data_IF_430760656613
#
_entry.id   IF_430760656613
#
_cell.length_a   1.000
_cell.length_b   1.000
_cell.length_c   1.000
_cell.angle_alpha   90.00
_cell.angle_beta   90.00
_cell.angle_gamma   90.00
#
_symmetry.space_group_name_H-M   'P 1'
#
loop_
_entity.id
_entity.type
_entity.pdbx_description
1 polymer ?
#
# COMPACT_ATOMS: atom_id res chain seq x y z
N UNK A 1 10.91 -6.60 -27.66
CA UNK A 1 10.73 -5.69 -26.63
C UNK A 1 10.90 -6.72 -25.41
N UNK A 2 11.20 -6.13 -24.42
CA UNK A 2 12.31 -7.29 -23.20
C UNK A 2 10.59 -7.54 -22.53
N UNK A 3 10.65 -8.63 -22.09
CA UNK A 3 9.17 -8.84 -21.13
C UNK A 3 9.06 -8.36 -20.61
N UNK A 4 7.59 -7.27 -20.30
CA UNK A 4 7.13 -6.70 -19.08
C UNK A 4 6.90 -7.23 -17.61
N UNK A 5 7.74 -6.73 -16.31
CA UNK A 5 7.43 -7.37 -15.19
C UNK A 5 5.64 -7.28 -14.57
N UNK A 6 5.71 -9.04 -14.63
CA UNK A 6 3.99 -9.25 -13.81
C UNK A 6 4.42 -8.73 -12.66
N UNK A 7 3.31 -7.74 -12.01
CA UNK A 7 3.28 -7.47 -10.40
C UNK A 7 2.10 -7.55 -10.17
N UNK A 8 1.68 -7.79 -9.25
CA UNK A 8 0.48 -7.50 -7.98
C UNK A 8 0.76 -6.51 -6.63
N UNK A 9 -0.09 -5.59 -6.71
CA UNK A 9 0.13 -4.27 -5.72
C UNK A 9 -0.68 -4.94 -4.88
N UNK A 10 -0.22 -4.96 -3.26
CA UNK A 10 -0.99 -4.81 -2.01
C UNK A 10 -1.21 -3.45 -1.53
N UNK A 11 -2.16 -2.79 -1.18
CA UNK A 11 -1.72 -1.50 -0.40
C UNK A 11 -3.02 -1.05 0.15
N UNK A 12 -2.38 -0.34 1.02
CA UNK A 12 -3.84 0.53 2.68
C UNK A 12 -4.06 1.90 2.41
N UNK A 13 -4.29 2.46 0.83
CA UNK A 13 -4.37 3.15 -0.38
C UNK A 13 -3.83 4.58 0.37
N UNK A 14 -3.19 5.06 1.32
CA UNK A 14 -2.60 6.87 1.45
C UNK A 14 -2.47 7.36 0.20
N UNK A 15 -1.76 8.30 0.50
CA UNK A 15 -1.04 9.47 -0.15
C UNK A 15 0.43 8.86 -1.05
N UNK A 16 1.11 7.97 -0.35
CA UNK A 16 1.91 7.31 -0.92
C UNK A 16 2.11 5.79 -1.46
N UNK A 17 0.77 5.56 -1.73
CA UNK A 17 0.25 4.20 -1.75
C UNK A 17 -0.51 4.56 -3.13
N UNK A 18 -1.35 5.86 -3.60
CA UNK A 18 -1.67 6.38 -4.77
C UNK A 18 -0.67 6.57 -5.57
N UNK A 19 0.52 7.15 -4.94
CA UNK A 19 1.56 7.23 -5.68
C UNK A 19 2.53 6.08 -6.21
N UNK A 20 2.56 5.27 -5.57
CA UNK A 20 2.78 4.08 -6.01
C UNK A 20 2.12 3.13 -6.93
N UNK A 21 0.52 3.16 -7.01
CA UNK A 21 -0.12 2.48 -7.88
C UNK A 21 0.02 3.42 -9.74
N UNK A 22 0.02 4.61 -9.35
CA UNK A 22 0.56 5.49 -10.46
C UNK A 22 1.42 5.37 -10.84
N UNK A 23 2.41 5.50 -10.30
CA UNK A 23 3.83 5.03 -10.86
C UNK A 23 4.17 3.73 -11.80
N UNK A 24 3.47 2.34 -10.85
CA UNK A 24 3.40 1.00 -11.65
C UNK A 24 2.68 0.68 -12.72
N UNK A 25 1.47 1.73 -13.03
CA UNK A 25 0.94 1.76 -14.04
C UNK A 25 1.32 2.58 -15.15
N UNK A 26 1.95 3.28 -14.79
CA UNK A 26 2.44 4.07 -16.01
C UNK A 26 4.08 4.15 -16.45
N UNK A 27 4.29 2.84 -15.50
CA UNK A 27 5.92 2.25 -15.73
C UNK A 27 6.07 1.22 -17.28
N UNK A 28 6.29 1.99 -18.49
CA UNK A 28 6.21 0.99 -19.82
C UNK A 28 7.21 -0.49 -19.08
N UNK A 29 7.58 -0.81 -18.76
CA UNK A 29 8.36 -2.04 -18.39
C UNK A 29 7.55 -3.01 -17.14
N UNK A 30 6.36 -2.67 -16.30
CA UNK A 30 5.48 -2.99 -15.56
C UNK A 30 4.15 -3.51 -16.41
N UNK A 31 4.13 -5.14 -15.63
CA UNK A 31 2.77 -4.99 -16.31
C UNK A 31 1.94 -5.37 -14.65
N UNK A 32 0.84 -4.35 -14.02
CA UNK A 32 0.42 -4.46 -13.86
C UNK A 32 -1.10 -4.90 -13.65
N UNK A 33 -1.00 -6.72 -12.84
CA UNK A 33 -1.68 -7.62 -13.16
C UNK A 33 -3.30 -7.12 -12.06
N UNK A 34 -2.98 -6.58 -10.93
CA UNK A 34 -4.20 -6.57 -10.18
C UNK A 34 -3.48 -5.66 -9.37
N UNK A 35 -4.73 -5.01 -8.48
CA UNK A 35 -4.28 -3.93 -7.01
C UNK A 35 -5.00 -4.67 -6.02
N UNK A 36 -5.07 -4.76 -5.21
CA UNK A 36 -5.34 -5.98 -3.55
C UNK A 36 -5.41 -4.61 -2.53
N UNK A 37 -6.51 -4.31 -2.15
CA UNK A 37 -6.77 -3.27 -0.86
C UNK A 37 -6.49 -4.30 0.51
N UNK A 38 -6.34 -3.62 1.45
CA UNK A 38 -6.00 -4.46 2.93
C UNK A 38 -6.17 -2.76 3.71
N UNK A 39 -6.72 -3.46 5.13
CA UNK A 39 -6.97 -2.30 5.89
C UNK A 39 -5.72 -2.23 6.48
N UNK A 40 -5.18 -0.88 6.62
CA UNK A 40 -3.64 -0.17 7.46
C UNK A 40 -4.03 1.13 8.13
N UNK A 41 -3.73 1.99 7.10
CA UNK A 41 -3.57 3.81 6.96
C UNK A 41 -5.08 3.88 7.75
N UNK A 42 -6.42 2.95 7.37
CA UNK A 42 -7.41 3.46 7.10
C UNK A 42 -7.80 2.16 7.30
N UNK A 43 -9.54 2.58 7.88
CA UNK A 43 -10.17 0.90 7.66
C UNK A 43 -10.78 0.80 6.18
N UNK A 44 -10.85 -0.55 5.65
CA UNK A 44 -10.66 -1.37 4.06
C UNK A 44 -12.11 -0.41 3.60
N UNK A 45 -13.13 0.21 4.00
CA UNK A 45 -13.89 0.75 2.97
C UNK A 45 -12.78 2.10 2.10
N UNK A 46 -12.46 2.64 3.39
CA UNK A 46 -11.27 3.52 2.74
C UNK A 46 -10.28 3.55 1.88
N UNK A 47 -9.66 2.64 2.23
CA UNK A 47 -8.36 1.98 1.25
C UNK A 47 -8.77 1.47 -0.15
N UNK A 48 -10.12 1.09 -0.36
CA UNK A 48 -10.38 0.22 -1.24
C UNK A 48 -11.15 1.36 -2.02
N UNK A 49 -11.86 2.74 -1.42
CA UNK A 49 -12.53 3.34 -2.02
C UNK A 49 -11.88 4.69 -2.64
N UNK A 50 -10.42 4.85 -2.29
CA UNK A 50 -9.30 5.38 -2.67
C UNK A 50 -8.08 4.44 -3.54
N UNK A 51 -8.04 3.38 -3.52
CA UNK A 51 -7.75 2.90 -4.72
C UNK A 51 -8.23 2.85 -6.06
N UNK A 52 -9.92 2.91 -5.67
CA UNK A 52 -10.75 3.03 -7.45
C UNK A 52 -10.50 4.65 -7.60
N UNK A 53 -10.47 5.58 -6.70
CA UNK A 53 -10.48 7.05 -7.01
C UNK A 53 -8.77 7.12 -8.00
N UNK A 54 -7.99 6.71 -8.03
CA UNK A 54 -6.34 6.33 -8.34
C UNK A 54 -6.86 6.16 -9.62
N UNK A 55 -7.07 4.39 -9.86
CA UNK A 55 -8.25 4.06 -10.89
C UNK A 55 -8.63 5.05 -11.73
N UNK A 56 -9.26 5.96 -11.42
CA UNK A 56 -10.27 6.49 -12.42
C UNK A 56 -9.57 7.89 -12.50
N UNK A 57 -8.54 8.58 -11.95
CA UNK A 57 -7.86 9.40 -12.05
C UNK A 57 -6.57 9.26 -13.37
N UNK A 58 -6.11 7.75 -13.29
CA UNK A 58 -5.61 7.22 -14.39
C UNK A 58 -6.31 6.91 -15.64
N UNK A 59 -7.54 6.74 -15.50
CA UNK A 59 -8.32 6.20 -16.54
C UNK A 59 -8.20 4.38 -16.34
N UNK A 60 -7.46 3.74 -15.78
CA UNK A 60 -7.25 2.44 -15.74
C UNK A 60 -7.75 1.45 -15.93
N UNK A 61 -7.32 0.37 -16.23
CA UNK A 61 -8.39 -0.69 -16.68
C UNK A 61 -8.03 -2.04 -15.50
N UNK A 62 -6.96 -1.58 -14.76
CA UNK A 62 -6.49 -2.56 -13.88
C UNK A 62 -7.66 -3.23 -12.62
N UNK A 63 -7.95 -4.27 -12.70
CA UNK A 63 -8.47 -4.97 -11.73
C UNK A 63 -8.70 -4.89 -10.16
N UNK A 64 -9.60 -4.34 -9.22
CA UNK A 64 -8.82 -3.79 -8.09
C UNK A 64 -9.87 -4.89 -7.04
N UNK A 65 -9.08 -5.61 -6.39
CA UNK A 65 -9.59 -6.37 -4.96
C UNK A 65 -10.05 -6.17 -3.91
N UNK A 66 -11.10 -6.19 -3.06
CA UNK A 66 -11.27 -5.75 -2.16
C UNK A 66 -10.65 -7.30 -0.64
N UNK A 67 -9.30 -6.49 -0.33
CA UNK A 67 -9.46 -7.92 1.01
C UNK A 67 -9.60 -7.82 2.39
N UNK A 68 -8.95 -8.01 2.97
CA UNK A 68 -8.79 -7.73 4.81
C UNK A 68 -9.16 -6.65 5.66
N UNK A 69 -10.27 -6.80 6.04
CA UNK A 69 -10.43 -5.71 7.02
C UNK A 69 -9.89 -5.57 8.26
N UNK A 70 -9.20 -6.43 8.52
CA UNK A 70 -8.92 -6.83 10.08
C UNK A 70 -7.31 -7.44 10.09
N UNK A 71 -6.70 -7.25 11.07
CA UNK A 71 -5.46 -7.82 11.39
C UNK A 71 -5.67 -9.49 11.47
N UNK A 72 -5.06 -10.53 11.16
CA UNK A 72 -5.40 -11.70 11.91
C UNK A 72 -5.57 -12.28 13.18
N UNK A 73 -5.11 -11.30 14.12
CA UNK A 73 -5.00 -11.56 15.65
C UNK A 73 -5.39 -10.67 16.22
N UNK A 74 -4.81 -9.83 15.94
CA UNK A 74 -4.59 -7.88 17.10
C UNK A 74 -6.07 -7.84 17.52
N UNK A 75 -7.03 -7.76 16.70
CA UNK A 75 -8.32 -7.74 17.31
C UNK A 75 -9.38 -8.41 18.20
N UNK A 76 -8.66 -10.28 18.64
CA UNK A 76 -8.79 -11.06 19.39
C UNK A 76 -7.90 -10.77 21.08
N UNK A 77 -7.20 -10.71 20.69
CA UNK A 77 -6.38 -9.78 22.02
C UNK A 77 -6.46 -8.59 22.31
N UNK A 78 -7.28 -8.77 24.27
CA UNK A 78 -7.50 -7.18 24.34
C UNK A 78 -6.67 -6.25 24.95
N UNK A 79 -4.91 -6.68 24.85
CA UNK A 79 -4.29 -5.56 25.10
C UNK A 79 -3.18 -5.69 24.08
N UNK A 80 -3.92 -5.97 22.74
CA UNK A 80 -3.30 -5.65 21.06
C UNK A 80 -4.08 -4.83 20.77
N UNK A 81 -3.37 -3.70 20.45
CA UNK A 81 -3.65 -2.80 19.68
C UNK A 81 -3.09 -2.59 18.27
N UNK A 82 -3.04 -3.67 17.73
CA UNK A 82 -3.36 -3.70 16.21
C UNK A 82 -4.33 -3.03 15.57
N UNK A 83 -4.10 -1.40 15.06
CA UNK A 83 -5.08 -0.92 14.39
C UNK A 83 -4.64 0.26 14.33
N UNK A 84 -5.58 1.26 13.54
CA UNK A 84 -5.74 2.22 12.77
C UNK A 84 -5.56 3.49 14.03
N UNK A 85 -4.07 3.59 14.40
CA UNK A 85 -3.80 4.74 15.19
C UNK A 85 -3.91 6.16 14.27
N UNK A 86 -4.92 7.16 13.79
CA UNK A 86 -5.02 8.09 13.07
C UNK A 86 -4.05 8.73 13.56
N UNK A 87 -2.44 8.84 12.66
CA UNK A 87 -1.40 9.74 13.41
C UNK A 87 -2.05 10.61 12.82
N UNK A 88 -2.08 12.04 14.12
CA UNK A 88 -2.10 13.46 14.00
C UNK A 88 -1.04 14.25 13.84
N UNK A 89 -1.12 15.58 13.76
CA UNK A 89 0.35 16.39 13.88
C UNK A 89 -0.87 17.45 13.88
N UNK A 90 0.06 18.52 15.02
CA UNK A 90 -1.00 19.92 15.50
C UNK A 90 0.32 20.73 14.61
N UNK A 91 -0.56 21.24 13.78
CA UNK A 91 0.01 22.16 12.63
C UNK A 91 -0.05 23.79 13.23
N UNK A 92 1.14 24.51 13.71
CA UNK A 92 0.62 25.83 13.93
C UNK A 92 0.31 27.26 13.27
N UNK A 93 -0.33 27.62 13.81
CA UNK A 93 -1.56 28.41 12.67
C UNK A 93 -3.11 27.46 12.27
N UNK A 94 -2.88 26.49 12.66
CA UNK A 94 -4.63 25.80 12.39
C UNK A 94 -5.16 24.79 13.31
N UNK A 95 -6.56 25.37 13.34
CA UNK A 95 -7.40 25.13 14.15
C UNK A 95 -7.68 23.20 14.59
N UNK A 96 -6.84 23.06 13.99
CA UNK A 96 -7.06 20.96 13.94
C UNK A 96 -6.24 20.73 13.12
N UNK A 97 -5.71 19.62 14.22
CA UNK A 97 -4.95 18.43 13.89
C UNK A 97 -5.07 18.25 12.55
N UNK A 98 -4.02 17.95 11.89
CA UNK A 98 -4.03 17.24 10.50
C UNK A 98 -3.27 15.89 10.55
N UNK A 99 -4.59 14.59 9.91
CA UNK A 99 -4.07 13.54 9.98
C UNK A 99 -3.07 13.32 8.69
N UNK A 100 -1.99 12.27 9.20
CA UNK A 100 -0.75 12.26 8.09
C UNK A 100 -1.69 11.36 6.91
N UNK A 101 -2.87 10.77 7.20
CA UNK A 101 -3.61 9.77 6.09
C UNK A 101 -5.01 10.11 6.21
N UNK A 102 -5.50 10.89 5.44
CA UNK A 102 -7.03 11.18 5.02
C UNK A 102 -7.73 10.01 5.27
N UNK A 103 -9.07 10.35 5.30
CA UNK A 103 -10.42 9.13 5.20
C UNK A 103 -10.22 9.06 3.73
N UNK A 104 -10.08 10.05 2.61
CA UNK A 104 -10.18 10.11 1.09
C UNK A 104 -9.52 10.91 1.07
N UNK A 105 -8.24 10.45 -0.14
CA UNK A 105 -7.82 11.42 -0.81
C UNK A 105 -8.83 12.26 -1.67
N UNK A 106 -7.85 13.83 -1.51
CA UNK A 106 -8.73 14.44 -2.50
C UNK A 106 -8.70 14.24 -3.97
N UNK A 107 -9.58 12.90 -4.72
CA UNK A 107 -9.64 12.80 -5.56
C UNK A 107 -11.10 13.02 -5.69
N UNK A 108 -11.86 12.90 -6.44
CA UNK A 108 -13.50 12.98 -6.84
C UNK A 108 -13.72 10.96 -6.04
N UNK A 109 -15.02 11.22 -5.98
CA UNK A 109 -15.38 9.54 -5.38
C UNK A 109 -15.34 8.98 -6.57
N UNK A 110 -14.99 7.39 -6.63
CA UNK A 110 -15.63 6.63 -7.55
C UNK A 110 -16.56 6.25 -8.07
N UNK A 111 -17.08 5.72 -9.50
CA UNK A 111 -18.16 5.43 -9.97
C UNK A 111 -18.02 4.17 -10.17
N UNK A 112 -16.42 3.60 -10.29
CA UNK A 112 -16.48 2.02 -10.53
C UNK A 112 -16.65 1.30 -9.26
N UNK A 113 -16.76 -0.02 -9.70
CA UNK A 113 -16.79 -1.17 -8.11
C UNK A 113 -15.65 -1.94 -8.40
N UNK A 114 -15.39 -2.76 -6.93
CA UNK A 114 -13.91 -3.59 -7.03
C UNK A 114 -14.84 -4.86 -7.71
N UNK A 115 -13.60 -5.85 -8.05
CA UNK A 115 -13.95 -7.23 -8.29
C UNK A 115 -15.13 -7.72 -7.12
N UNK A 116 -15.65 -8.72 -7.88
CA UNK A 116 -16.69 -9.89 -6.94
C UNK A 116 -15.92 -10.74 -6.07
N UNK A 117 -14.35 -11.06 -6.59
CA UNK A 117 -14.00 -12.10 -5.56
C UNK A 117 -13.14 -11.21 -4.49
N UNK A 118 -12.76 -11.68 -3.47
CA UNK A 118 -12.04 -11.40 -2.46
C UNK A 118 -10.62 -11.43 -2.53
N UNK A 119 -9.34 -10.55 -2.76
CA UNK A 119 -8.13 -10.65 -2.71
C UNK A 119 -7.26 -11.92 -2.12
N UNK A 120 -8.07 -12.57 -0.76
CA UNK A 120 -6.89 -13.82 -0.87
C UNK A 120 -7.72 -14.83 -1.91
N UNK A 121 -8.27 -15.37 -2.52
CA UNK A 121 -8.99 -16.14 -3.72
C UNK A 121 -8.11 -15.70 -4.82
N UNK A 122 -8.51 -14.34 -5.08
CA UNK A 122 -7.46 -13.95 -6.36
C UNK A 122 -6.07 -14.42 -6.12
N UNK A 123 -5.25 -13.95 -5.20
CA UNK A 123 -4.50 -14.57 -4.57
C UNK A 123 -4.06 -15.95 -4.93
N UNK A 124 -4.86 -16.57 -4.46
CA UNK A 124 -4.49 -18.31 -4.58
C UNK A 124 -5.13 -18.63 -6.51
N UNK A 125 -5.84 -18.24 -6.74
CA UNK A 125 -6.34 -18.61 -7.94
C UNK A 125 -5.00 -18.07 -9.08
N UNK A 126 -4.53 -17.03 -9.04
CA UNK A 126 -3.97 -16.38 -9.97
C UNK A 126 -2.67 -17.09 -9.73
N UNK A 127 -1.61 -17.26 -8.80
CA UNK A 127 -0.58 -17.41 -8.37
C UNK A 127 -0.74 -19.52 -8.91
N UNK A 128 -1.40 -20.22 -8.37
CA UNK A 128 -1.78 -21.24 -8.92
C UNK A 128 -1.86 -21.49 -10.18
N UNK A 129 -2.43 -20.82 -11.56
CA UNK A 129 -2.51 -20.96 -12.46
C UNK A 129 -1.10 -19.85 -13.30
N UNK A 130 -0.41 -19.74 -12.31
CA UNK A 130 0.70 -18.88 -13.15
C UNK A 130 1.76 -19.52 -13.32
N UNK A 131 3.17 -19.28 -13.85
CA UNK A 131 4.04 -19.96 -14.59
C UNK A 131 5.26 -19.72 -13.34
N UNK A 132 4.91 -18.94 -12.26
CA UNK A 132 6.12 -18.42 -11.12
C UNK A 132 6.59 -17.05 -11.56
N UNK A 133 6.39 -15.93 -12.44
CA UNK A 133 6.54 -14.98 -13.15
C UNK A 133 6.14 -13.89 -12.13
N UNK A 134 4.87 -14.06 -11.32
CA UNK A 134 4.32 -12.67 -10.90
C UNK A 134 5.51 -12.21 -9.31
N UNK A 135 5.66 -11.46 -9.05
CA UNK A 135 6.14 -10.56 -8.13
C UNK A 135 4.94 -9.66 -7.75
N UNK A 136 5.01 -10.17 -5.85
CA UNK A 136 3.99 -9.49 -5.10
C UNK A 136 4.51 -8.23 -4.81
N UNK A 137 3.82 -7.53 -4.35
CA UNK A 137 4.38 -5.80 -4.21
C UNK A 137 3.81 -5.41 -3.05
N UNK A 138 3.49 -6.01 -1.90
CA UNK A 138 2.89 -5.04 -0.71
C UNK A 138 3.55 -3.79 -0.25
N UNK A 139 2.59 -2.90 0.33
CA UNK A 139 3.31 -1.70 0.73
C UNK A 139 2.11 -1.03 1.66
N UNK A 140 1.56 -1.95 1.88
CA UNK A 140 0.47 -2.08 3.62
C UNK A 140 1.12 -3.20 4.28
N UNK A 141 -0.42 -3.47 5.26
CA UNK A 141 0.59 -5.17 6.17
C UNK A 141 -0.29 -6.34 5.62
N UNK A 142 0.61 -7.37 5.76
CA UNK A 142 0.79 -8.13 4.57
C UNK A 142 -0.39 -9.37 5.05
N UNK A 143 -1.77 -9.03 5.99
CA UNK A 143 -2.82 -10.31 5.92
C UNK A 143 -3.30 -10.74 4.71
N UNK A 144 -3.24 -10.23 3.66
CA UNK A 144 -3.74 -10.52 2.40
C UNK A 144 -3.13 -11.74 2.03
N UNK A 145 -1.99 -11.74 1.95
CA UNK A 145 -0.77 -12.45 1.54
C UNK A 145 -0.93 -13.83 2.25
N UNK A 146 -0.10 -13.63 3.84
CA UNK A 146 -0.30 -14.53 5.23
C UNK A 146 -1.77 -15.36 4.90
N UNK A 147 -2.79 -14.68 4.89
CA UNK A 147 -4.18 -15.42 4.43
C UNK A 147 -4.02 -16.20 3.48
N UNK A 148 -3.62 -16.03 2.21
CA UNK A 148 -3.80 -16.64 1.11
C UNK A 148 -2.53 -17.80 1.21
N UNK A 149 -1.74 -17.70 1.47
CA UNK A 149 -0.51 -18.72 2.19
C UNK A 149 -1.10 -19.82 3.27
N UNK A 150 -1.90 -19.16 3.79
CA UNK A 150 -2.05 -20.56 4.75
C UNK A 150 -3.19 -21.26 4.29
N UNK A 151 -4.01 -20.69 3.26
CA UNK A 151 -5.02 -21.55 2.72
C UNK A 151 -4.69 -22.20 2.16
N UNK A 152 -3.99 -21.68 1.05
CA UNK A 152 -3.50 -22.81 -0.11
C UNK A 152 -1.62 -22.51 0.23
N UNK A 153 -0.96 -23.31 1.07
CA UNK A 153 0.48 -23.10 1.00
C UNK A 153 1.54 -23.38 -0.39
N UNK A 154 0.89 -23.84 -1.32
CA UNK A 154 1.49 -24.17 -2.77
C UNK A 154 1.85 -23.03 -3.30
N UNK A 155 0.85 -22.15 -3.50
CA UNK A 155 1.22 -20.49 -3.73
C UNK A 155 2.51 -20.33 -3.49
N UNK A 156 3.30 -20.83 -2.57
CA UNK A 156 4.73 -20.13 -2.35
C UNK A 156 5.79 -20.19 -3.29
N UNK A 157 5.30 -21.57 -3.64
CA UNK A 157 6.17 -21.79 -4.95
C UNK A 157 5.55 -21.04 -6.38
N UNK A 158 5.17 -20.52 -6.44
CA UNK A 158 4.74 -19.94 -7.54
C UNK A 158 5.13 -18.43 -7.43
N UNK A 159 5.40 -17.90 -6.08
CA UNK A 159 5.76 -16.79 -6.10
C UNK A 159 6.99 -16.38 -6.39
N UNK A 160 7.60 -15.47 -7.91
CA UNK A 160 8.91 -15.28 -8.30
C UNK A 160 9.58 -14.43 -7.36
N UNK A 161 8.83 -13.59 -6.46
CA UNK A 161 9.45 -12.86 -5.08
C UNK A 161 8.49 -12.04 -4.97
N UNK A 162 8.59 -11.42 -3.42
CA UNK A 162 8.01 -10.77 -2.53
C UNK A 162 9.08 -9.31 -2.35
N UNK A 163 8.05 -8.40 -2.63
CA UNK A 163 8.90 -7.22 -2.45
C UNK A 163 8.15 -6.31 -1.82
N UNK A 164 8.62 -6.04 -0.19
CA UNK A 164 7.59 -5.52 0.52
C UNK A 164 8.44 -4.09 1.07
N UNK A 165 7.94 -3.12 1.47
CA UNK A 165 7.54 -2.09 2.29
C UNK A 165 7.18 -2.53 3.59
N UNK A 166 8.19 -2.20 4.92
CA UNK A 166 8.12 -2.40 5.99
C UNK A 166 9.47 -2.37 6.73
N UNK A 167 9.02 -2.61 8.33
CA UNK A 167 10.20 -2.47 9.00
C UNK A 167 11.16 -1.88 9.03
N UNK A 168 12.14 -1.86 9.87
CA UNK A 168 13.39 -0.64 9.84
C UNK A 168 14.74 -1.53 11.01
N UNK A 169 15.71 -1.00 10.24
CA UNK A 169 17.21 -1.69 10.74
C UNK A 169 17.19 -0.10 12.11
N UNK A 170 17.18 0.92 11.43
CA UNK A 170 17.92 2.34 12.08
C UNK A 170 16.51 3.15 12.45
N UNK A 171 15.37 2.86 12.12
CA UNK A 171 14.48 3.88 11.92
C UNK A 171 12.69 3.11 12.19
N UNK A 172 12.20 3.60 13.26
CA UNK A 172 10.89 3.27 13.27
C UNK A 172 9.74 4.37 13.44
N UNK A 173 8.23 4.08 12.92
CA UNK A 173 7.39 5.40 13.12
C UNK A 173 5.95 4.94 13.75
N UNK A 174 5.88 3.92 14.90
CA UNK A 174 5.25 3.56 15.02
C UNK A 174 5.33 3.29 16.77
N UNK A 175 6.45 2.18 17.32
CA UNK A 175 7.07 1.94 18.45
C UNK A 175 8.05 1.95 18.39
N UNK A 176 9.27 2.16 19.59
CA UNK A 176 10.58 2.33 19.68
C UNK A 176 11.13 1.03 18.63
N UNK A 177 10.46 0.42 18.22
CA UNK A 177 11.13 -1.00 17.70
C UNK A 177 10.16 -1.40 16.68
N UNK A 178 9.18 -1.10 16.08
CA UNK A 178 8.25 -1.30 15.19
C UNK A 178 7.78 -0.13 14.01
N UNK A 179 7.99 -0.38 12.93
CA UNK A 179 7.54 0.43 11.64
C UNK A 179 5.79 -0.13 11.34
N UNK A 180 5.18 0.44 11.24
CA UNK A 180 3.70 0.27 11.10
C UNK A 180 3.17 -0.79 10.62
N UNK A 181 3.52 -1.10 9.18
CA UNK A 181 2.92 -2.55 8.31
C UNK A 181 3.20 -3.78 9.08
N UNK A 182 4.42 -3.74 9.57
CA UNK A 182 5.06 -5.10 10.41
C UNK A 182 4.29 -5.17 11.86
N UNK A 183 3.55 -3.77 12.19
CA UNK A 183 3.42 -3.70 13.73
C UNK A 183 1.94 -3.78 13.84
N UNK A 184 0.95 -3.50 12.20
CA UNK A 184 -0.31 -3.78 12.44
C UNK A 184 -0.75 -5.02 12.25
N UNK A 185 0.38 -5.90 11.79
CA UNK A 185 -0.26 -7.51 11.61
C UNK A 185 1.46 -8.16 11.59
N UNK A 186 1.85 -7.95 12.91
CA UNK A 186 2.98 -9.25 12.83
C UNK A 186 3.16 -10.78 12.73
N UNK A 187 1.83 -11.24 13.24
CA UNK A 187 1.51 -12.65 12.65
C UNK A 187 1.55 -12.87 10.75
N UNK A 188 0.84 -11.75 10.09
CA UNK A 188 0.81 -11.89 8.85
C UNK A 188 2.20 -11.72 8.65
N UNK A 189 3.07 -11.05 8.85
CA UNK A 189 4.04 -10.84 8.97
C UNK A 189 5.42 -12.23 9.12
N UNK A 190 5.18 -12.41 10.12
CA UNK A 190 6.23 -13.70 10.50
C UNK A 190 5.81 -14.96 9.55
N UNK A 191 4.46 -14.88 9.05
CA UNK A 191 4.08 -16.34 8.23
C UNK A 191 4.60 -15.84 6.82
N UNK A 192 4.85 -14.85 6.68
CA UNK A 192 5.44 -14.27 4.96
C UNK A 192 6.55 -14.42 4.99
N UNK A 193 7.37 -14.10 6.28
CA UNK A 193 8.70 -14.19 6.58
C UNK A 193 9.54 -15.42 6.28
N UNK A 194 8.63 -16.49 7.24
CA UNK A 194 8.74 -17.62 7.02
C UNK A 194 8.29 -18.63 6.16
N UNK A 195 7.61 -17.94 4.91
CA UNK A 195 7.35 -18.37 3.46
C UNK A 195 8.10 -19.89 2.47
N UNK A 196 9.51 -19.13 2.96
CA UNK A 196 10.15 -19.81 2.16
C UNK A 196 10.50 -18.97 0.44
N UNK A 197 9.92 -17.95 0.33
CA UNK A 197 10.17 -17.44 -0.86
C UNK A 197 10.84 -16.70 -0.80
N UNK A 198 11.65 -15.90 -1.69
CA UNK A 198 12.60 -14.71 -1.94
C UNK A 198 11.94 -13.73 -1.64
N UNK A 199 12.34 -12.93 -0.53
CA UNK A 199 12.00 -11.56 0.07
C UNK A 199 13.18 -10.69 -0.40
N UNK A 200 12.29 -9.47 -0.56
CA UNK A 200 13.28 -8.22 -0.65
C UNK A 200 12.51 -7.36 0.22
N UNK A 201 12.86 -6.71 1.46
CA UNK A 201 12.04 -5.43 2.11
C UNK A 201 12.93 -4.23 1.79
N UNK A 202 12.38 -3.60 1.77
CA UNK A 202 12.08 -1.67 1.76
C UNK A 202 11.64 -0.90 3.07
N UNK A 203 12.95 -1.25 3.43
CA UNK A 203 12.51 -0.62 5.14
C UNK A 203 12.59 1.00 5.40
N UNK A 204 11.82 1.55 5.95
CA UNK A 204 12.09 3.26 6.57
C UNK A 204 13.33 3.52 6.40
N UNK A 205 14.44 3.08 6.89
CA UNK A 205 15.70 3.34 6.44
C UNK A 205 16.22 3.80 4.95
N UNK A 206 15.18 3.35 3.75
CA UNK A 206 15.46 2.99 2.57
C UNK A 206 14.74 4.34 2.30
N UNK A 207 13.12 4.14 2.29
CA UNK A 207 12.17 5.25 2.37
C UNK A 207 12.22 6.55 2.72
N UNK A 208 13.10 6.92 4.29
CA UNK A 208 12.98 7.97 4.14
C UNK A 208 14.33 8.92 3.15
N UNK A 209 15.29 8.05 2.33
CA UNK A 209 16.25 8.81 1.27
C UNK A 209 15.38 8.93 0.36
N UNK A 210 14.19 8.40 0.03
CA UNK A 210 13.52 8.46 -1.32
C UNK A 210 12.59 9.50 -0.99
N UNK A 211 12.39 10.70 -0.65
CA UNK A 211 11.72 12.00 -0.52
C UNK A 211 11.37 12.90 -1.74
N UNK A 212 10.43 12.97 -2.01
CA UNK A 212 10.02 14.04 -2.68
C UNK A 212 9.76 15.52 -2.08
N UNK A 213 10.09 16.49 -2.40
CA UNK A 213 9.90 18.35 -2.25
C UNK A 213 9.10 18.68 -3.12
N UNK A 214 9.05 20.16 -2.29
CA UNK A 214 7.92 21.15 -2.95
C UNK A 214 8.06 21.39 -4.18
N UNK A 215 9.74 21.65 -4.77
CA UNK A 215 9.83 21.91 -6.02
C UNK A 215 9.43 20.60 -6.95
N UNK A 216 9.78 19.31 -6.46
CA UNK A 216 9.60 18.41 -7.27
C UNK A 216 7.94 18.40 -7.63
N UNK A 217 7.13 18.52 -6.36
CA UNK A 217 5.78 18.88 -6.28
C UNK A 217 4.95 19.86 -7.53
N UNK A 218 5.70 21.20 -7.14
CA UNK A 218 5.49 21.54 -8.23
C UNK A 218 5.77 21.59 -9.42
N UNK A 219 6.79 20.51 -9.90
CA UNK A 219 7.40 20.16 -11.11
C UNK A 219 6.05 19.19 -12.01
N UNK A 220 5.35 18.04 -10.84
CA UNK A 220 4.53 17.30 -11.11
C UNK A 220 2.80 18.01 -11.63
N UNK A 221 3.03 19.09 -10.62
CA UNK A 221 1.87 20.27 -11.01
C UNK A 221 1.62 20.67 -12.28
N UNK A 222 2.92 21.06 -12.77
CA UNK A 222 3.39 21.97 -13.78
C UNK A 222 3.25 21.07 -15.27
N UNK A 223 2.68 19.80 -15.19
CA UNK A 223 2.44 18.44 -16.12
C UNK A 223 1.62 18.92 -16.68
N UNK A 224 0.34 19.83 -15.97
CA UNK A 224 -0.76 20.12 -16.43
C UNK A 224 -1.85 18.70 -16.55
N UNK A 225 -1.38 17.84 -16.08
CA UNK A 225 -2.48 16.35 -16.37
C UNK A 225 -2.70 15.87 -15.01
N UNK A 226 -4.31 15.76 -15.07
CA UNK A 226 -4.91 14.71 -13.75
C UNK A 226 -3.86 14.40 -13.13
N UNK A 227 -3.32 13.47 -13.19
CA UNK A 227 -1.94 12.74 -12.56
C UNK A 227 -1.28 13.38 -12.26
N UNK A 228 -0.46 14.61 -12.41
CA UNK A 228 0.97 14.86 -12.24
C UNK A 228 -0.35 16.31 -11.32
N UNK A 229 -0.98 16.41 -11.11
CA UNK A 229 -2.16 17.01 -10.14
C UNK A 229 -2.17 16.07 -8.79
N UNK A 230 -3.15 15.08 -8.94
CA UNK A 230 -3.25 14.13 -8.55
C UNK A 230 -1.29 13.57 -7.30
N UNK A 231 -0.60 13.35 -7.99
CA UNK A 231 0.66 13.32 -7.40
C UNK A 231 1.01 14.37 -6.84
N UNK A 232 0.89 15.55 -6.96
CA UNK A 232 1.51 16.95 -6.61
C UNK A 232 0.44 17.31 -5.31
N UNK A 233 -0.57 17.23 -5.29
CA UNK A 233 -1.68 17.42 -4.03
C UNK A 233 -1.18 15.99 -3.12
N UNK A 234 -0.80 14.85 -3.11
CA UNK A 234 -0.42 13.77 -2.34
C UNK A 234 0.98 14.24 -2.03
N UNK A 235 1.60 14.71 -2.51
CA UNK A 235 3.23 15.51 -2.22
C UNK A 235 2.99 16.36 -1.30
N UNK A 236 2.07 17.55 -1.55
CA UNK A 236 2.06 18.82 -0.74
C UNK A 236 1.63 18.34 0.77
N UNK A 237 0.57 17.60 0.55
CA UNK A 237 -0.39 17.28 2.03
C UNK A 237 0.22 16.35 2.86
N UNK A 238 1.51 15.03 2.48
CA UNK A 238 2.69 14.86 3.00
C UNK A 238 3.79 15.63 3.53
N UNK A 239 3.73 16.91 2.96
CA UNK A 239 5.03 17.98 3.01
C UNK A 239 4.22 18.60 4.35
N UNK A 240 2.90 19.12 4.10
CA UNK A 240 2.44 20.01 5.15
C UNK A 240 2.42 19.02 6.35
N UNK A 241 1.92 17.63 6.44
CA UNK A 241 1.50 16.70 7.42
C UNK A 241 2.85 16.89 8.66
N UNK A 242 4.40 16.55 7.63
CA UNK A 242 5.17 16.06 8.43
C UNK A 242 7.12 17.55 8.44
N UNK A 243 5.72 18.61 8.18
CA UNK A 243 6.95 19.81 8.39
C UNK A 243 7.04 20.37 9.98
N UNK A 244 5.92 20.01 10.60
CA UNK A 244 6.35 20.19 12.35
C UNK A 244 6.54 19.11 12.77
N UNK A 245 7.45 17.87 12.26
CA UNK A 245 7.82 16.72 12.91
C UNK A 245 9.26 16.91 13.10
N UNK A 246 10.16 17.72 12.98
CA UNK A 246 11.15 18.38 12.59
C UNK A 246 11.53 18.83 14.24
#
# INVERSE_FOLDING_TARGET
>A
MAEKRKIILDVDTGTDDAIAIMTAYLDPDIDLVAVCSVAGNKPLPYTTENTLRVRDVLKADFPVYRGCATPMVSTLLPNRHGGYTGQRTQVEGMEAPIEIHTDYLELPPSTRTVEKEHAVWFYIDTLMHSEGDITLVPVGPLTNIAMAMRIEPEICKKIKEIVLMGGGYQRTNTTAAAEFNIWADPEAAQIVMDSGCPIRIIPLDATHRACINADESRAFRALGTPVGKAVADCVDHRILAYSHLQ
#
